data_IF_746918100876
#
_entry.id   IF_746918100876
#
_cell.length_a   1.000
_cell.length_b   1.000
_cell.length_c   1.000
_cell.angle_alpha   90.00
_cell.angle_beta   90.00
_cell.angle_gamma   90.00
#
_symmetry.space_group_name_H-M   'P 1'
#
loop_
_entity.id
_entity.type
_entity.pdbx_description
1 polymer ?
#
# COMPACT_ATOMS: atom_id res chain seq x y z
N UNK A 1 -24.46 27.37 -12.01
CA UNK A 1 -23.77 26.13 -11.74
C UNK A 1 -22.79 25.96 -10.74
N UNK A 2 -21.83 26.27 -10.78
CA UNK A 2 -20.65 27.01 -10.31
C UNK A 2 -20.43 27.51 -9.51
N UNK A 3 -21.22 28.99 -8.96
CA UNK A 3 -21.13 29.35 -7.87
C UNK A 3 -22.07 28.53 -6.64
N UNK A 4 -22.94 27.66 -7.06
CA UNK A 4 -24.11 27.10 -6.12
C UNK A 4 -23.09 25.95 -5.42
N UNK A 5 -22.00 25.33 -6.36
CA UNK A 5 -20.83 24.24 -5.95
C UNK A 5 -19.87 25.08 -5.47
N UNK A 6 -19.26 25.99 -5.01
CA UNK A 6 -18.15 27.17 -4.25
C UNK A 6 -18.68 26.92 -3.04
N UNK A 7 -20.25 27.47 -3.08
CA UNK A 7 -20.58 27.99 -2.25
C UNK A 7 -20.97 26.71 -1.11
N UNK A 8 -21.48 25.38 -1.39
CA UNK A 8 -21.78 24.30 -1.05
C UNK A 8 -20.31 23.80 -0.04
N UNK A 9 -18.97 23.97 -1.18
CA UNK A 9 -17.94 23.49 -0.86
C UNK A 9 -17.29 24.28 0.43
N UNK A 10 -17.64 25.40 0.45
CA UNK A 10 -17.31 27.06 1.50
C UNK A 10 -17.97 26.43 2.69
N UNK A 11 -19.45 26.02 2.61
CA UNK A 11 -20.06 25.75 3.77
C UNK A 11 -20.04 24.22 4.34
N UNK A 12 -19.25 23.25 3.45
CA UNK A 12 -18.65 21.92 3.92
C UNK A 12 -17.27 22.12 4.93
N UNK A 13 -16.29 22.86 4.86
CA UNK A 13 -15.23 23.13 5.46
C UNK A 13 -15.69 23.68 6.63
N UNK A 14 -16.23 25.14 6.76
CA UNK A 14 -16.79 25.42 8.08
C UNK A 14 -17.83 24.52 8.74
N UNK A 15 -18.46 23.68 8.44
CA UNK A 15 -19.15 22.49 8.83
C UNK A 15 -18.40 21.65 9.77
N UNK A 16 -17.00 21.32 9.09
CA UNK A 16 -16.30 20.49 9.70
C UNK A 16 -15.11 20.95 10.87
N UNK A 17 -14.79 22.33 10.59
CA UNK A 17 -14.34 23.02 11.24
C UNK A 17 -15.06 23.26 12.49
N UNK A 18 -16.46 23.50 12.69
CA UNK A 18 -16.98 24.01 13.22
C UNK A 18 -17.26 22.35 14.23
N UNK A 19 -17.95 21.24 13.45
CA UNK A 19 -17.35 19.80 14.27
C UNK A 19 -16.38 20.06 14.86
N UNK A 20 -15.54 19.54 14.27
CA UNK A 20 -13.87 19.28 14.95
C UNK A 20 -13.84 19.69 16.14
N UNK A 21 -14.04 21.49 16.46
CA UNK A 21 -14.06 22.26 17.67
C UNK A 21 -15.25 21.86 18.62
N UNK A 22 -16.16 21.78 18.40
CA UNK A 22 -16.80 20.72 19.42
C UNK A 22 -17.11 19.44 19.42
N UNK A 23 -15.98 19.12 18.74
CA UNK A 23 -15.83 17.33 19.04
C UNK A 23 -14.55 17.75 20.26
N UNK A 24 -13.89 19.15 19.94
CA UNK A 24 -12.38 18.65 21.25
C UNK A 24 -13.33 19.58 22.20
N UNK A 25 -14.26 20.21 22.43
CA UNK A 25 -15.01 20.99 23.41
C UNK A 25 -15.58 19.86 24.05
N UNK A 26 -16.14 19.07 23.50
CA UNK A 26 -16.93 17.51 23.88
C UNK A 26 -15.96 16.17 25.03
N UNK A 27 -14.62 16.83 24.43
CA UNK A 27 -13.31 15.90 24.96
C UNK A 27 -12.97 14.16 24.25
N UNK A 28 -13.69 14.46 22.59
CA UNK A 28 -13.62 13.73 22.00
C UNK A 28 -12.17 13.98 20.94
N UNK A 29 -12.19 12.71 20.11
CA UNK A 29 -10.68 12.98 19.11
C UNK A 29 -11.70 12.89 17.62
N UNK A 30 -11.26 13.23 16.70
CA UNK A 30 -11.36 14.08 15.80
C UNK A 30 -10.54 13.26 14.32
N UNK A 31 -11.08 12.63 13.39
CA UNK A 31 -10.53 12.55 11.97
C UNK A 31 -10.70 12.57 11.07
N UNK A 32 -10.46 13.54 10.24
CA UNK A 32 -10.82 14.73 9.17
C UNK A 32 -10.65 13.61 8.05
N UNK A 33 -11.43 13.10 7.38
CA UNK A 33 -10.68 12.19 6.19
C UNK A 33 -11.16 13.78 4.62
N UNK A 34 -10.19 13.85 4.24
CA UNK A 34 -10.46 14.71 3.43
C UNK A 34 -8.57 15.04 2.42
N UNK A 35 -9.14 15.01 1.27
CA UNK A 35 -7.88 15.74 0.28
C UNK A 35 -7.45 17.24 0.15
N UNK A 36 -8.93 17.75 0.89
CA UNK A 36 -7.94 19.31 1.01
C UNK A 36 -7.11 19.77 2.09
N UNK A 37 -6.27 20.69 1.65
CA UNK A 37 -5.13 20.97 2.32
C UNK A 37 -5.06 22.18 3.68
N UNK A 38 -6.41 22.82 3.17
CA UNK A 38 -6.63 23.62 4.23
C UNK A 38 -7.24 23.28 5.56
N UNK A 39 -7.61 21.84 5.55
CA UNK A 39 -8.05 21.37 6.77
C UNK A 39 -7.20 21.15 7.34
N UNK A 40 -5.26 21.35 7.06
CA UNK A 40 -4.18 20.86 8.16
C UNK A 40 -4.41 22.14 8.94
N UNK A 41 -4.60 23.03 8.99
CA UNK A 41 -5.51 24.41 9.87
C UNK A 41 -6.27 24.06 11.51
N UNK A 42 -6.90 22.76 11.38
CA UNK A 42 -7.38 22.15 12.15
C UNK A 42 -6.98 21.30 12.96
N UNK A 43 -5.50 20.71 12.43
CA UNK A 43 -4.82 19.57 13.15
C UNK A 43 -4.52 20.12 14.63
N UNK A 44 -4.81 19.31 15.39
CA UNK A 44 -4.32 19.53 17.00
C UNK A 44 -3.69 18.25 17.85
N UNK A 45 -3.83 18.44 19.01
CA UNK A 45 -3.68 17.19 20.07
C UNK A 45 -4.70 16.25 19.77
N UNK A 46 -6.08 16.80 19.21
CA UNK A 46 -7.40 15.40 19.54
C UNK A 46 -7.69 15.27 17.87
N UNK A 47 -7.07 16.57 16.75
CA UNK A 47 -7.59 16.45 15.84
C UNK A 47 -6.61 16.45 14.94
N UNK A 48 -6.44 14.69 13.98
CA UNK A 48 -5.75 14.06 12.68
C UNK A 48 -6.34 14.42 11.64
N UNK A 49 -6.15 14.61 10.51
CA UNK A 49 -6.24 14.66 8.92
C UNK A 49 -5.48 13.23 8.60
N UNK A 50 -6.61 12.81 7.82
CA UNK A 50 -6.24 11.66 7.09
C UNK A 50 -5.90 11.90 5.81
N UNK A 51 -5.30 12.28 5.26
CA UNK A 51 -4.58 12.74 3.26
C UNK A 51 -4.98 11.78 2.53
N UNK A 52 -5.27 11.47 1.30
CA UNK A 52 -5.05 11.02 0.40
C UNK A 52 -4.44 11.02 -0.55
N UNK A 53 -3.20 10.25 -0.87
CA UNK A 53 -2.27 10.37 -1.24
C UNK A 53 -2.13 10.18 -2.39
N UNK A 54 -2.37 8.02 -2.61
CA UNK A 54 -2.75 7.50 -3.99
C UNK A 54 -4.09 6.87 -3.86
N UNK A 55 -5.41 7.85 -4.43
CA UNK A 55 -6.67 7.04 -4.10
C UNK A 55 -6.72 7.43 -2.60
N UNK A 56 -8.01 6.63 -2.20
CA UNK A 56 -8.86 6.81 -0.76
C UNK A 56 -8.18 5.29 -0.06
N UNK A 57 -7.55 4.35 -1.11
CA UNK A 57 -6.67 3.43 -0.12
C UNK A 57 -5.34 3.44 0.21
N UNK A 58 -4.57 4.81 0.08
CA UNK A 58 -3.55 4.91 1.13
C UNK A 58 -3.68 6.42 1.51
N UNK A 59 -4.00 6.38 2.86
CA UNK A 59 -3.99 7.60 3.40
C UNK A 59 -2.84 8.25 4.37
N UNK A 60 -2.53 9.15 4.48
CA UNK A 60 -0.75 10.01 5.26
C UNK A 60 -2.44 10.41 6.73
N UNK A 61 -1.36 10.08 7.48
CA UNK A 61 -2.05 10.68 8.97
C UNK A 61 -1.21 11.92 9.24
N UNK A 62 -1.81 12.64 9.20
CA UNK A 62 -1.39 14.25 9.64
C UNK A 62 -1.56 15.00 10.82
N UNK A 63 -0.35 15.10 11.63
CA UNK A 63 -0.23 15.50 13.29
C UNK A 63 0.31 16.62 12.96
N UNK A 64 0.37 17.49 14.33
CA UNK A 64 1.04 18.67 14.43
C UNK A 64 2.23 18.63 13.99
N UNK A 65 3.26 17.21 14.50
CA UNK A 65 4.43 17.12 14.01
C UNK A 65 4.68 16.79 12.62
N UNK A 66 4.10 16.17 11.98
CA UNK A 66 3.79 15.91 10.48
C UNK A 66 3.91 16.79 9.80
N UNK A 67 2.71 18.20 10.27
CA UNK A 67 2.73 19.49 9.00
C UNK A 67 3.85 20.13 9.49
N UNK A 68 4.50 20.27 10.59
CA UNK A 68 5.88 20.86 10.96
C UNK A 68 6.71 19.92 10.03
N UNK A 69 6.95 18.90 9.96
CA UNK A 69 8.19 18.36 9.15
C UNK A 69 8.16 18.49 7.77
N UNK A 70 6.88 18.83 7.12
CA UNK A 70 6.50 18.51 5.90
C UNK A 70 6.71 20.27 5.41
N UNK A 71 6.04 21.13 6.15
CA UNK A 71 5.78 22.86 5.67
C UNK A 71 6.95 23.10 6.65
N UNK A 72 7.23 23.09 7.61
CA UNK A 72 8.22 23.80 8.24
C UNK A 72 7.19 25.17 9.38
N UNK A 73 5.95 24.69 9.20
CA UNK A 73 5.28 25.83 9.86
C UNK A 73 4.54 24.86 11.25
N UNK A 74 3.42 25.51 11.79
CA UNK A 74 2.42 25.09 12.78
C UNK A 74 1.15 24.56 11.91
N UNK A 75 0.05 23.85 12.62
CA UNK A 75 -1.19 23.95 11.49
C UNK A 75 -1.79 25.38 12.06
N UNK A 76 -1.40 25.61 13.12
CA UNK A 76 -2.27 27.67 12.99
C UNK A 76 -1.33 28.28 12.41
N UNK A 77 -0.37 28.20 11.30
CA UNK A 77 0.49 29.22 10.97
C UNK A 77 -0.04 28.39 9.01
N UNK A 78 -0.61 27.10 8.89
CA UNK A 78 -0.94 27.00 7.70
C UNK A 78 -1.91 28.03 6.48
N UNK A 79 -2.67 28.12 7.45
CA UNK A 79 -3.54 29.41 6.58
C UNK A 79 -2.52 30.64 6.18
N UNK A 80 -1.79 31.48 7.17
CA UNK A 80 -0.69 32.62 6.58
C UNK A 80 -0.18 31.82 5.74
N UNK A 81 0.69 30.78 5.95
CA UNK A 81 1.66 30.31 4.72
C UNK A 81 0.81 30.50 3.20
N UNK A 82 -0.75 29.66 3.57
CA UNK A 82 -1.54 29.69 2.09
C UNK A 82 -1.56 30.82 1.36
N UNK A 83 -2.05 32.18 2.53
CA UNK A 83 -2.36 33.16 1.98
C UNK A 83 -1.16 33.93 1.36
N UNK A 84 0.09 33.49 1.68
CA UNK A 84 1.06 34.38 1.08
C UNK A 84 1.48 33.54 0.30
N UNK A 85 1.86 32.22 -0.15
CA UNK A 85 1.74 31.67 -1.60
C UNK A 85 1.13 31.93 -2.59
N UNK A 86 -0.77 31.87 -2.24
CA UNK A 86 -1.37 31.37 -2.90
C UNK A 86 -1.98 30.22 -3.01
N UNK A 87 -2.86 29.94 -3.81
CA UNK A 87 -3.70 28.65 -3.86
C UNK A 87 -3.95 28.86 -5.61
N UNK A 88 -3.39 27.86 -6.30
CA UNK A 88 -4.15 28.00 -7.66
C UNK A 88 -5.03 27.44 -7.70
N UNK A 89 -5.71 26.29 -7.46
CA UNK A 89 -6.56 25.42 -6.77
C UNK A 89 -8.06 26.46 -6.81
N UNK A 90 -7.64 27.38 -5.79
CA UNK A 90 -9.11 28.39 -5.80
C UNK A 90 -8.73 29.69 -6.14
N UNK A 91 -8.17 29.75 -7.43
CA UNK A 91 -7.42 30.55 -8.04
C UNK A 91 -7.61 31.95 -7.03
N UNK A 92 -6.30 31.45 -6.17
CA UNK A 92 -6.40 32.85 -5.27
C UNK A 92 -4.46 33.01 -6.12
N UNK A 93 -4.43 34.37 -5.97
CA UNK A 93 -2.80 34.69 -6.36
C UNK A 93 -1.92 34.62 -5.52
N UNK A 94 -0.88 33.84 -5.09
CA UNK A 94 0.17 34.35 -4.16
C UNK A 94 1.18 35.64 -4.61
N UNK A 95 1.75 35.95 -3.71
CA UNK A 95 2.95 36.87 -4.04
C UNK A 95 3.81 36.50 -4.55
N UNK A 96 4.55 37.22 -5.74
CA UNK A 96 5.39 36.49 -6.76
C UNK A 96 6.14 36.10 -6.15
N UNK A 97 7.04 35.12 -6.50
CA UNK A 97 8.50 34.95 -6.06
C UNK A 97 8.59 34.29 -4.61
N UNK A 98 7.13 34.19 -3.77
CA UNK A 98 7.47 33.70 -2.06
C UNK A 98 6.34 32.54 -2.72
N UNK A 99 7.24 31.37 -2.28
CA UNK A 99 6.90 29.77 -2.37
C UNK A 99 6.48 29.53 -0.97
N UNK A 100 6.44 28.19 -0.80
CA UNK A 100 6.05 27.58 0.64
C UNK A 100 7.28 27.81 1.58
N UNK A 101 8.48 27.41 0.92
CA UNK A 101 9.53 27.92 1.85
C UNK A 101 10.03 29.55 2.41
N UNK A 102 9.77 30.35 1.51
CA UNK A 102 9.69 31.66 1.71
C UNK A 102 8.89 31.99 2.88
N UNK A 103 7.43 31.47 2.94
CA UNK A 103 6.19 32.19 3.78
C UNK A 103 6.77 30.96 5.14
N UNK A 104 7.01 30.12 5.14
CA UNK A 104 7.66 29.39 5.75
C UNK A 104 8.42 30.25 6.66
N UNK A 105 9.44 30.57 6.37
CA UNK A 105 11.03 31.16 6.71
C UNK A 105 10.33 32.37 7.33
N UNK A 106 9.04 33.27 6.74
CA UNK A 106 8.83 34.52 7.22
C UNK A 106 8.11 34.25 9.15
N UNK A 107 7.08 33.15 8.77
CA UNK A 107 6.67 32.34 9.65
C UNK A 107 7.34 32.24 10.78
N UNK A 108 8.20 31.56 10.78
CA UNK A 108 9.25 31.21 11.86
C UNK A 108 9.61 32.34 12.13
N UNK A 109 9.89 33.59 11.28
CA UNK A 109 10.85 34.73 12.18
C UNK A 109 10.03 35.28 12.41
N UNK A 110 8.49 35.93 12.19
CA UNK A 110 7.62 37.03 12.89
C UNK A 110 6.56 36.30 13.83
N UNK A 111 6.50 35.46 13.14
CA UNK A 111 5.23 34.60 14.21
C UNK A 111 3.73 34.53 13.30
N UNK A 112 3.24 35.36 13.34
CA UNK A 112 2.19 35.41 11.96
C UNK A 112 2.33 36.26 11.39
N UNK A 113 1.12 36.17 10.11
CA UNK A 113 1.32 37.24 9.30
C UNK A 113 1.06 38.81 9.52
N UNK A 114 -0.14 38.77 10.51
CA UNK A 114 -0.13 40.39 11.07
C UNK A 114 1.51 40.98 11.03
N UNK A 115 1.90 39.82 11.70
CA UNK A 115 3.54 40.62 12.37
C UNK A 115 4.41 40.86 11.24
N UNK A 116 3.98 39.68 10.38
CA UNK A 116 4.89 39.61 8.37
C UNK A 116 4.50 41.17 7.74
N UNK A 117 2.90 41.30 7.95
CA UNK A 117 2.47 42.69 7.40
C UNK A 117 2.78 43.79 8.82
N UNK A 118 3.12 44.23 9.22
CA UNK A 118 3.43 44.92 10.46
C UNK A 118 4.97 45.51 9.90
N UNK A 119 6.13 44.24 10.10
CA UNK A 119 7.54 44.40 9.75
C UNK A 119 7.95 44.57 8.04
N UNK A 120 6.40 44.44 7.44
CA UNK A 120 6.74 44.38 5.46
C UNK A 120 8.10 45.41 5.47
N UNK A 121 8.26 46.56 5.89
CA UNK A 121 9.83 47.59 5.46
C UNK A 121 10.50 46.74 5.95
N UNK A 122 10.90 46.47 6.82
CA UNK A 122 12.25 45.46 6.79
C UNK A 122 12.84 44.40 6.16
N UNK A 123 11.70 43.52 5.54
CA UNK A 123 11.63 42.84 4.20
C UNK A 123 12.48 43.51 3.00
N UNK A 124 13.74 43.13 3.13
CA UNK A 124 14.62 43.38 2.06
C UNK A 124 14.46 42.45 1.02
N UNK A 125 15.04 43.25 -0.24
CA UNK A 125 15.07 42.77 -1.57
C UNK A 125 13.49 42.65 -2.31
N UNK A 126 14.01 41.88 -3.10
CA UNK A 126 12.44 41.89 -4.17
C UNK A 126 11.30 41.08 -4.15
N UNK A 127 11.81 40.26 -3.21
CA UNK A 127 10.46 39.23 -2.60
C UNK A 127 9.66 40.50 -1.20
N UNK A 128 10.46 41.21 -0.89
CA UNK A 128 9.87 42.63 0.38
C UNK A 128 9.26 43.36 -0.36
N UNK A 129 9.25 43.89 -1.68
CA UNK A 129 8.96 44.49 -2.91
C UNK A 129 7.43 44.16 -3.44
N UNK A 130 7.58 42.76 -3.48
CA UNK A 130 6.90 41.90 -3.77
C UNK A 130 5.34 41.84 -3.20
N UNK A 131 5.73 41.84 -1.85
CA UNK A 131 4.79 41.77 -0.71
C UNK A 131 4.08 42.98 -0.79
N UNK A 132 4.88 43.61 -0.30
CA UNK A 132 4.47 45.35 -0.40
C UNK A 132 3.34 45.43 -1.46
N UNK A 133 4.06 45.22 -2.59
CA UNK A 133 2.77 45.57 -3.74
C UNK A 133 1.89 44.67 -3.67
N UNK A 134 1.34 43.46 -3.22
CA UNK A 134 0.11 42.49 -3.33
C UNK A 134 0.04 42.32 -1.67
N UNK A 135 -0.69 43.02 -0.75
CA UNK A 135 -0.88 43.18 0.39
C UNK A 135 -2.70 43.09 0.47
N UNK A 136 -2.93 43.45 -0.62
CA UNK A 136 -4.19 43.47 -0.27
C UNK A 136 -4.88 42.02 -1.25
N UNK A 137 -3.49 41.31 -1.82
CA UNK A 137 -4.37 40.22 -2.43
C UNK A 137 -3.93 39.55 -1.03
N UNK A 138 -2.88 39.52 -0.22
CA UNK A 138 -2.72 38.82 0.81
C UNK A 138 -3.60 38.57 2.04
N UNK A 139 -4.46 39.61 2.27
CA UNK A 139 -5.09 39.97 3.67
C UNK A 139 -6.76 39.11 2.58
N UNK A 140 -6.67 39.89 1.26
CA UNK A 140 -8.60 38.90 0.97
C UNK A 140 -7.78 37.40 0.81
N UNK A 141 -6.75 36.67 1.07
CA UNK A 141 -6.34 35.49 0.75
C UNK A 141 -6.50 34.49 2.06
N UNK A 142 -6.25 35.25 3.18
CA UNK A 142 -5.82 35.26 4.35
C UNK A 142 -7.28 34.86 4.90
N UNK A 143 -8.37 36.03 4.22
CA UNK A 143 -9.62 35.93 4.93
C UNK A 143 -10.42 34.78 4.12
N UNK A 144 -10.18 34.53 2.94
CA UNK A 144 -10.54 32.99 2.42
C UNK A 144 -10.23 31.98 2.13
N UNK A 145 -8.64 31.66 3.05
CA UNK A 145 -8.36 30.45 3.31
C UNK A 145 -8.43 29.85 5.06
N UNK A 146 -9.05 31.22 5.75
CA UNK A 146 -9.37 30.71 7.38
C UNK A 146 -10.87 30.38 7.40
N UNK A 147 -10.87 29.12 8.09
CA UNK A 147 -12.08 28.12 8.09
C UNK A 147 -12.93 28.79 9.47
N UNK A 148 -14.00 29.05 8.90
CA UNK A 148 -15.09 29.54 10.45
C UNK A 148 -15.58 28.55 11.16
N UNK A 149 -15.11 28.69 12.50
CA UNK A 149 -15.64 27.54 13.10
C UNK A 149 -16.75 27.54 13.97
N UNK A 150 -17.98 28.38 14.09
CA UNK A 150 -18.81 28.70 14.36
C UNK A 150 -20.06 28.92 13.49
N UNK A 151 -20.78 28.40 12.53
CA UNK A 151 -21.14 28.05 11.99
C UNK A 151 -22.52 27.39 12.70
N UNK A 152 -23.86 28.18 12.88
CA UNK A 152 -24.95 27.35 13.29
C UNK A 152 -25.31 26.01 12.59
N UNK A 153 -25.52 25.27 13.03
CA UNK A 153 -25.94 23.80 12.67
C UNK A 153 -26.86 23.07 13.75
N UNK A 154 -27.71 22.12 13.56
CA UNK A 154 -28.91 21.60 14.18
C UNK A 154 -28.71 20.01 13.78
N UNK A 155 -27.09 19.61 14.79
CA UNK A 155 -26.93 18.02 14.86
C UNK A 155 -26.20 18.09 16.19
N UNK A 156 -26.35 17.19 16.57
CA UNK A 156 -25.69 16.79 17.76
C UNK A 156 -24.66 15.58 17.16
N UNK A 157 -23.64 14.90 18.35
CA UNK A 157 -22.93 14.00 17.43
C UNK A 157 -24.12 13.03 18.01
N UNK A 158 -25.05 12.81 19.21
CA UNK A 158 -25.73 11.60 19.55
C UNK A 158 -26.57 11.42 18.34
N UNK A 159 -27.09 12.23 17.20
CA UNK A 159 -27.75 12.11 16.10
C UNK A 159 -26.88 11.42 15.24
N UNK A 160 -25.46 12.00 15.02
CA UNK A 160 -24.91 11.32 14.47
C UNK A 160 -23.89 10.21 14.77
N UNK A 161 -24.47 9.70 15.59
CA UNK A 161 -23.92 8.51 16.02
C UNK A 161 -24.06 6.86 14.83
N UNK A 162 -23.14 6.38 14.87
CA UNK A 162 -23.42 5.24 13.97
C UNK A 162 -24.54 3.89 14.65
N UNK A 163 -25.36 3.86 13.47
CA UNK A 163 -26.71 2.94 13.92
C UNK A 163 -26.03 1.66 13.54
N UNK A 164 -26.91 0.64 13.97
CA UNK A 164 -26.92 -0.71 13.67
C UNK A 164 -27.08 -0.97 12.20
N UNK A 165 -26.64 -1.57 11.12
CA UNK A 165 -26.80 -1.50 9.53
C UNK A 165 -28.56 -2.43 9.38
N UNK A 166 -28.99 -1.69 9.41
CA UNK A 166 -30.68 -2.71 8.72
C UNK A 166 -30.07 -3.50 7.48
N UNK A 167 -29.81 -4.63 7.65
CA UNK A 167 -29.37 -5.97 6.41
C UNK A 167 -30.48 -5.68 5.49
N UNK A 168 -31.83 -5.88 5.87
CA UNK A 168 -32.63 -6.32 4.89
C UNK A 168 -32.83 -4.79 3.86
N UNK A 169 -32.98 -3.17 4.94
CA UNK A 169 -32.77 -1.89 3.70
C UNK A 169 -31.88 -2.07 2.93
N UNK A 170 -30.54 -2.75 3.16
CA UNK A 170 -29.60 -2.80 2.10
C UNK A 170 -29.43 -3.82 1.25
N UNK A 171 -30.39 -4.74 1.38
CA UNK A 171 -30.33 -5.97 0.71
C UNK A 171 -31.40 -5.48 -0.49
N UNK A 172 -32.65 -4.67 0.10
CA UNK A 172 -33.41 -4.40 -0.72
C UNK A 172 -33.13 -3.34 -2.16
N UNK A 173 -31.65 -1.90 -1.02
CA UNK A 173 -31.04 -1.61 -2.13
C UNK A 173 -30.34 -1.96 -3.13
N UNK A 174 -29.76 -3.45 -2.73
CA UNK A 174 -28.90 -3.45 -3.98
C UNK A 174 -29.19 -4.41 -4.82
N UNK A 175 -30.63 -4.85 -4.47
CA UNK A 175 -31.15 -5.86 -5.25
C UNK A 175 -32.02 -4.90 -6.33
N UNK A 176 -32.37 -3.27 -5.87
CA UNK A 176 -33.10 -2.77 -6.67
C UNK A 176 -31.83 -1.83 -7.64
N UNK A 177 -30.65 -1.85 -7.20
CA UNK A 177 -28.61 -1.19 -7.76
C UNK A 177 -28.80 -2.58 -9.17
N UNK A 178 -29.43 -3.94 -9.09
CA UNK A 178 -28.83 -5.41 -9.54
C UNK A 178 -27.30 -5.17 -9.17
N UNK A 179 -26.95 -4.90 -7.63
CA UNK A 179 -25.33 -5.52 -7.28
C UNK A 179 -25.64 -6.95 -6.85
N UNK A 180 -24.64 -7.69 -7.56
CA UNK A 180 -23.79 -8.60 -7.32
C UNK A 180 -23.78 -9.45 -5.88
N UNK A 181 -23.96 -10.72 -5.61
CA UNK A 181 -23.63 -11.12 -4.25
C UNK A 181 -21.97 -10.64 -3.78
N UNK A 182 -20.90 -10.72 -4.39
CA UNK A 182 -19.78 -10.45 -4.39
C UNK A 182 -19.62 -8.82 -3.29
N UNK A 183 -20.15 -8.15 -4.35
CA UNK A 183 -20.26 -6.45 -3.66
C UNK A 183 -21.13 -6.61 -2.11
N UNK A 184 -22.08 -7.28 -2.05
CA UNK A 184 -22.72 -7.58 -0.72
C UNK A 184 -22.31 -7.92 0.43
N UNK A 185 -21.78 -9.36 0.12
CA UNK A 185 -20.88 -9.79 1.21
C UNK A 185 -19.65 -9.15 1.67
N UNK A 186 -18.91 -8.25 0.44
CA UNK A 186 -18.02 -7.16 0.97
C UNK A 186 -18.51 -6.03 2.44
N UNK A 187 -19.63 -5.52 1.90
CA UNK A 187 -19.85 -4.62 2.47
C UNK A 187 -20.58 -5.14 3.86
N UNK A 188 -21.04 -6.00 4.19
CA UNK A 188 -21.66 -6.96 5.47
C UNK A 188 -20.37 -6.96 6.31
N UNK A 189 -19.47 -7.76 5.59
CA UNK A 189 -18.14 -8.27 6.43
C UNK A 189 -17.46 -6.59 6.91
N UNK A 190 -17.38 -5.52 6.02
CA UNK A 190 -17.01 -4.52 6.24
C UNK A 190 -18.10 -4.26 7.61
N UNK A 191 -19.23 -4.09 7.45
CA UNK A 191 -19.92 -3.47 8.40
C UNK A 191 -19.98 -4.59 9.92
N UNK A 192 -19.57 -5.93 9.51
CA UNK A 192 -19.36 -7.32 10.75
C UNK A 192 -18.04 -6.71 11.64
N UNK A 193 -17.17 -6.23 10.64
CA UNK A 193 -15.80 -5.44 11.47
C UNK A 193 -15.77 -4.25 12.56
N UNK A 194 -16.81 -3.82 11.95
CA UNK A 194 -17.34 -2.49 12.74
C UNK A 194 -18.05 -2.80 14.52
N UNK A 195 -18.80 -3.36 13.91
CA UNK A 195 -19.77 -4.11 15.50
C UNK A 195 -19.05 -4.90 16.59
N UNK A 196 -17.55 -4.78 16.23
CA UNK A 196 -16.74 -5.16 17.42
C UNK A 196 -17.13 -7.22 17.43
N UNK A 197 -17.16 -7.55 16.63
CA UNK A 197 -17.00 -8.77 15.81
C UNK A 197 -15.46 -8.96 16.07
N UNK A 198 -14.97 -9.71 16.74
CA UNK A 198 -13.29 -10.10 16.67
C UNK A 198 -13.23 -10.51 15.26
N UNK A 199 -11.63 -9.44 14.54
CA UNK A 199 -11.26 -10.23 14.30
C UNK A 199 -10.60 -11.33 14.33
N UNK A 200 -10.75 -12.40 13.65
CA UNK A 200 -9.92 -13.56 13.69
C UNK A 200 -8.35 -13.05 13.69
N UNK A 201 -7.56 -12.99 14.47
CA UNK A 201 -6.50 -12.57 15.02
C UNK A 201 -5.65 -13.56 14.16
N UNK A 202 -5.29 -13.24 13.00
CA UNK A 202 -4.25 -14.39 12.16
C UNK A 202 -3.20 -14.27 13.29
N UNK A 203 -2.86 -15.03 13.77
CA UNK A 203 -1.62 -15.71 14.45
C UNK A 203 -0.55 -16.24 13.51
N UNK A 204 0.50 -15.24 13.48
CA UNK A 204 1.96 -15.93 12.67
C UNK A 204 2.21 -17.34 12.75
N UNK A 205 2.36 -17.77 12.13
CA UNK A 205 2.86 -19.26 12.43
C UNK A 205 4.84 -19.10 12.99
N UNK A 206 4.55 -20.14 14.30
CA UNK A 206 6.01 -20.25 14.32
C UNK A 206 6.89 -20.54 13.43
N UNK A 207 8.01 -19.95 12.81
CA UNK A 207 9.20 -19.69 11.92
C UNK A 207 10.25 -21.20 12.17
N UNK A 208 10.27 -22.25 12.22
CA UNK A 208 11.61 -22.73 12.07
C UNK A 208 12.17 -23.12 10.97
N UNK A 209 12.57 -21.88 10.68
CA UNK A 209 14.04 -21.91 9.01
C UNK A 209 15.23 -22.31 9.43
N UNK A 210 15.24 -23.13 8.33
CA UNK A 210 16.39 -24.21 8.32
C UNK A 210 17.08 -23.26 7.18
N UNK A 211 18.32 -22.29 7.21
CA UNK A 211 19.14 -22.13 6.28
C UNK A 211 20.10 -22.90 6.07
N UNK A 212 19.95 -23.49 4.70
CA UNK A 212 20.80 -24.29 4.11
C UNK A 212 21.71 -24.50 3.76
N UNK A 213 23.35 -25.14 4.38
CA UNK A 213 24.13 -24.93 3.40
C UNK A 213 24.56 -25.72 2.59
N UNK A 214 26.06 -25.86 1.95
CA UNK A 214 26.31 -27.17 0.95
C UNK A 214 26.34 -28.48 1.43
N UNK A 215 25.27 -29.24 0.97
CA UNK A 215 25.23 -30.36 1.30
C UNK A 215 23.76 -30.70 1.89
N UNK A 216 23.13 -29.61 2.60
CA UNK A 216 22.29 -29.65 3.14
C UNK A 216 20.39 -29.68 2.26
N UNK A 217 20.70 -29.30 1.08
CA UNK A 217 19.05 -29.08 0.57
C UNK A 217 19.21 -30.77 -0.04
N UNK A 218 19.85 -31.40 -0.88
CA UNK A 218 19.67 -32.61 -1.02
C UNK A 218 19.05 -33.35 0.07
N UNK A 219 19.45 -33.45 1.38
CA UNK A 219 19.32 -34.08 2.33
C UNK A 219 18.11 -33.72 2.95
N UNK A 220 17.29 -31.91 3.05
CA UNK A 220 16.11 -31.59 3.34
C UNK A 220 15.32 -32.09 2.19
N UNK A 221 15.32 -32.12 1.14
CA UNK A 221 14.52 -32.43 0.35
C UNK A 221 14.33 -33.82 0.07
N UNK A 222 14.96 -34.84 0.71
CA UNK A 222 15.21 -36.20 1.01
C UNK A 222 14.08 -36.33 2.09
N UNK A 223 13.94 -35.68 2.73
CA UNK A 223 13.48 -35.95 3.97
C UNK A 223 12.17 -35.20 4.29
N UNK A 224 11.87 -33.99 3.30
CA UNK A 224 10.68 -33.13 3.81
C UNK A 224 10.05 -32.78 2.15
N UNK A 225 11.02 -33.31 1.40
CA UNK A 225 10.69 -32.57 0.01
C UNK A 225 9.20 -33.48 -0.54
N UNK A 226 9.03 -34.19 0.03
CA UNK A 226 8.04 -35.96 -0.74
C UNK A 226 6.57 -35.45 -0.09
N UNK A 227 6.54 -34.50 0.96
CA UNK A 227 4.96 -35.14 2.28
C UNK A 227 3.96 -34.80 1.03
N UNK A 228 2.56 -35.23 1.42
CA UNK A 228 1.44 -34.77 1.17
C UNK A 228 0.78 -33.46 0.87
N UNK A 229 0.34 -32.63 0.61
CA UNK A 229 0.14 -31.42 -0.12
C UNK A 229 0.89 -30.59 -0.48
N UNK A 230 0.54 -29.18 -0.39
CA UNK A 230 1.14 -28.17 -1.29
C UNK A 230 2.11 -27.34 -0.89
N UNK A 231 3.17 -27.14 -1.81
CA UNK A 231 4.54 -26.46 -0.98
C UNK A 231 4.41 -25.19 -1.19
N UNK A 232 4.95 -24.38 -0.44
CA UNK A 232 5.11 -22.76 -0.63
C UNK A 232 6.65 -22.76 -1.22
N UNK A 233 6.90 -21.65 -2.39
CA UNK A 233 8.19 -21.30 -3.00
C UNK A 233 8.15 -19.56 -3.17
N UNK A 234 8.99 -19.88 -2.92
CA UNK A 234 9.25 -18.95 -3.20
C UNK A 234 11.04 -18.55 -4.27
N UNK A 235 10.98 -17.62 -5.33
CA UNK A 235 12.29 -17.71 -6.38
C UNK A 235 12.85 -16.11 -5.61
N UNK A 236 13.81 -16.13 -5.24
CA UNK A 236 14.25 -14.53 -5.58
C UNK A 236 15.45 -14.50 -6.15
N UNK A 237 15.67 -13.41 -7.07
CA UNK A 237 16.57 -13.09 -7.91
C UNK A 237 16.47 -12.01 -8.77
N UNK A 238 16.72 -11.93 -10.18
CA UNK A 238 16.92 -10.79 -11.03
C UNK A 238 15.72 -11.12 -11.84
N UNK A 239 14.55 -10.12 -11.90
CA UNK A 239 13.71 -10.21 -12.68
C UNK A 239 13.55 -9.91 -13.56
N UNK A 240 14.06 -10.62 -14.75
CA UNK A 240 13.90 -10.41 -16.11
C UNK A 240 13.54 -11.25 -17.07
N UNK A 241 12.96 -11.05 -18.16
CA UNK A 241 12.67 -11.63 -19.00
C UNK A 241 13.33 -12.52 -20.28
N UNK A 242 14.87 -11.71 -20.19
CA UNK A 242 15.99 -12.03 -21.00
C UNK A 242 16.53 -11.99 -20.49
N UNK A 243 17.03 -12.17 -19.31
CA UNK A 243 18.25 -12.37 -18.61
C UNK A 243 17.94 -12.58 -16.96
N UNK A 244 17.18 -13.67 -16.25
CA UNK A 244 16.73 -13.87 -15.31
C UNK A 244 17.54 -14.94 -14.94
N UNK A 245 18.04 -14.95 -13.51
CA UNK A 245 18.90 -15.55 -12.57
C UNK A 245 18.39 -15.94 -10.88
N UNK A 246 18.97 -16.29 -10.72
CA UNK A 246 18.22 -17.03 -9.43
C UNK A 246 19.16 -16.48 -8.28
N UNK A 247 19.32 -16.36 -7.22
CA UNK A 247 20.08 -15.37 -6.29
C UNK A 247 19.47 -16.64 -4.83
N UNK A 248 18.36 -16.93 -4.82
CA UNK A 248 17.99 -17.82 -3.41
C UNK A 248 16.71 -18.60 -3.95
N UNK A 249 16.38 -19.70 -3.50
CA UNK A 249 15.22 -20.30 -3.28
C UNK A 249 14.46 -20.34 -1.94
N UNK A 250 13.48 -20.18 -1.59
CA UNK A 250 12.86 -20.21 -0.11
C UNK A 250 11.71 -21.18 -0.28
N UNK A 251 11.61 -22.67 0.75
CA UNK A 251 10.43 -23.30 0.13
C UNK A 251 10.05 -24.19 1.74
N UNK A 252 8.59 -23.68 1.73
CA UNK A 252 7.92 -24.03 2.73
C UNK A 252 7.01 -25.30 2.98
N UNK A 253 7.72 -26.35 3.50
CA UNK A 253 6.91 -27.90 3.09
C UNK A 253 5.31 -27.96 3.70
N UNK A 254 4.46 -28.80 3.55
CA UNK A 254 3.08 -28.55 4.14
C UNK A 254 2.93 -29.08 5.80
N UNK A 255 3.65 -29.57 6.17
CA UNK A 255 4.06 -29.80 7.47
C UNK A 255 4.65 -29.33 8.36
N UNK A 256 4.94 -27.51 8.04
CA UNK A 256 6.00 -26.38 8.57
C UNK A 256 7.09 -26.39 8.82
N UNK A 257 7.67 -27.15 8.10
CA UNK A 257 9.38 -26.94 7.86
C UNK A 257 9.93 -26.01 6.79
N UNK A 258 10.52 -25.14 6.71
CA UNK A 258 11.30 -24.01 5.98
C UNK A 258 12.74 -24.27 5.59
N UNK A 259 13.12 -24.40 4.12
CA UNK A 259 14.22 -23.89 3.97
C UNK A 259 14.42 -22.91 3.43
N UNK A 260 15.58 -22.10 3.52
CA UNK A 260 16.37 -21.37 2.09
C UNK A 260 17.93 -21.83 1.69
N UNK A 261 17.91 -21.70 0.59
CA UNK A 261 19.23 -21.85 -0.02
C UNK A 261 19.22 -20.98 -1.17
N UNK A 262 20.90 -20.55 -0.86
CA UNK A 262 21.46 -19.16 -2.06
C UNK A 262 22.03 -20.41 -2.81
N UNK A 263 22.14 -20.10 -4.11
CA UNK A 263 22.55 -20.33 -5.35
C UNK A 263 24.20 -20.65 -5.58
N UNK A 264 24.57 -18.99 -4.75
CA UNK A 264 26.11 -19.43 -4.29
C UNK A 264 26.88 -20.53 -3.59
N UNK A 265 26.28 -20.70 -2.48
CA UNK A 265 26.56 -22.40 -2.00
C UNK A 265 25.73 -23.33 -1.74
N UNK A 266 25.23 -23.72 -3.70
CA UNK A 266 24.97 -25.09 -3.98
C UNK A 266 26.05 -26.19 -3.97
N UNK A 267 26.21 -27.16 -3.86
CA UNK A 267 27.45 -27.95 -4.46
C UNK A 267 26.62 -28.49 -5.64
N UNK A 268 27.11 -29.45 -6.97
CA UNK A 268 26.40 -29.72 -7.87
C UNK A 268 25.21 -30.93 -7.23
N UNK A 269 25.16 -31.96 -6.62
CA UNK A 269 24.27 -32.80 -6.03
C UNK A 269 23.13 -31.68 -5.48
N UNK A 270 23.53 -30.66 -4.96
CA UNK A 270 22.52 -29.82 -4.16
C UNK A 270 21.63 -29.72 -5.72
N UNK A 271 22.35 -29.00 -6.64
CA UNK A 271 21.83 -28.10 -7.66
C UNK A 271 20.97 -29.09 -8.61
N UNK A 272 21.36 -30.24 -8.84
CA UNK A 272 20.85 -31.08 -9.49
C UNK A 272 19.42 -31.71 -8.47
N UNK A 273 19.59 -32.42 -6.99
CA UNK A 273 18.49 -32.41 -6.44
C UNK A 273 17.21 -31.24 -6.32
N UNK A 274 17.68 -30.34 -6.21
CA UNK A 274 16.54 -28.79 -6.39
C UNK A 274 16.04 -28.92 -7.36
N UNK A 275 16.96 -28.31 -8.86
CA UNK A 275 16.28 -28.69 -10.11
C UNK A 275 15.50 -30.08 -10.66
N UNK A 276 15.57 -31.14 -10.20
CA UNK A 276 15.11 -32.45 -10.17
C UNK A 276 13.89 -31.99 -9.47
N UNK A 277 13.80 -31.25 -8.05
CA UNK A 277 12.44 -31.19 -7.73
C UNK A 277 11.65 -29.88 -7.41
N UNK A 278 11.97 -28.76 -8.05
CA UNK A 278 11.49 -28.20 -8.52
C UNK A 278 10.36 -28.22 -9.92
N UNK A 279 11.35 -29.44 -11.06
CA UNK A 279 10.95 -29.61 -12.42
C UNK A 279 9.51 -30.82 -12.10
N UNK A 280 9.31 -31.82 -10.65
CA UNK A 280 8.89 -32.73 -10.33
C UNK A 280 7.16 -32.00 -10.62
N UNK A 281 6.77 -32.64 -11.79
CA UNK A 281 5.02 -32.21 -11.96
C UNK A 281 3.96 -32.95 -10.47
N UNK A 282 4.81 -33.78 -9.86
CA UNK A 282 3.89 -34.78 -8.83
C UNK A 282 3.64 -33.89 -7.73
N UNK A 283 4.47 -32.88 -7.59
CA UNK A 283 5.14 -31.55 -5.95
C UNK A 283 4.07 -30.36 -6.47
N UNK A 284 3.07 -30.61 -5.95
CA UNK A 284 2.29 -29.36 -6.03
C UNK A 284 2.89 -28.13 -5.72
N UNK A 285 2.93 -27.23 -6.00
CA UNK A 285 3.61 -25.76 -5.45
C UNK A 285 2.33 -25.34 -5.63
N UNK A 286 2.83 -23.50 -4.81
CA UNK A 286 1.86 -22.60 -4.44
C UNK A 286 3.24 -21.45 -4.74
N UNK A 287 2.86 -20.82 -6.00
CA UNK A 287 3.92 -19.60 -5.49
C UNK A 287 3.28 -17.90 -5.90
N UNK A 288 3.84 -16.67 -6.03
CA UNK A 288 3.44 -15.38 -6.15
C UNK A 288 4.22 -15.05 -7.24
N UNK A 289 3.56 -15.10 -8.13
CA UNK A 289 4.11 -14.61 -10.08
C UNK A 289 4.55 -15.71 -10.03
N UNK A 290 4.04 -16.75 -10.36
CA UNK A 290 4.66 -18.35 -10.88
C UNK A 290 5.40 -17.99 -12.26
N UNK A 291 4.99 -16.94 -13.36
CA UNK A 291 5.49 -16.59 -14.36
C UNK A 291 6.90 -16.18 -14.45
N UNK A 292 7.09 -15.15 -13.80
CA UNK A 292 8.46 -14.31 -13.19
C UNK A 292 8.92 -15.57 -12.52
N UNK A 293 8.84 -15.80 -11.60
CA UNK A 293 9.57 -17.07 -11.25
C UNK A 293 10.23 -18.30 -12.16
N UNK A 294 9.22 -18.46 -13.00
CA UNK A 294 9.77 -19.75 -14.15
C UNK A 294 10.61 -18.79 -15.09
N UNK A 295 10.99 -17.43 -15.15
CA UNK A 295 11.86 -16.48 -15.96
C UNK A 295 13.08 -16.55 -14.99
N UNK A 296 13.08 -16.27 -14.01
CA UNK A 296 14.29 -16.36 -13.34
C UNK A 296 14.91 -17.76 -13.34
N UNK A 297 13.81 -19.05 -13.15
CA UNK A 297 14.76 -20.56 -13.27
C UNK A 297 15.22 -20.37 -14.47
N UNK A 298 14.55 -20.00 -15.98
CA UNK A 298 15.61 -20.88 -17.05
C UNK A 298 17.01 -20.20 -16.61
N UNK A 299 17.01 -18.80 -16.33
CA UNK A 299 18.59 -18.30 -16.26
C UNK A 299 19.50 -19.56 -15.61
N UNK A 300 19.25 -20.45 -14.97
CA UNK A 300 19.98 -21.95 -14.84
C UNK A 300 19.53 -22.79 -15.57
N UNK A 301 18.76 -22.94 -16.75
CA UNK A 301 18.35 -24.02 -17.12
C UNK A 301 17.25 -24.63 -16.49
N UNK A 302 16.86 -24.21 -15.14
CA UNK A 302 15.97 -24.88 -13.96
C UNK A 302 14.37 -24.67 -14.62
N UNK A 303 13.60 -25.74 -14.28
CA UNK A 303 12.25 -25.42 -14.85
C UNK A 303 11.48 -25.32 -13.43
N UNK A 304 10.47 -25.10 -13.75
CA UNK A 304 9.32 -25.33 -12.21
C UNK A 304 7.80 -26.23 -13.13
N UNK A 305 7.82 -27.48 -12.37
CA UNK A 305 6.51 -28.20 -12.73
C UNK A 305 6.12 -28.36 -11.36
N UNK A 306 4.44 -28.59 -11.81
CA UNK A 306 3.56 -28.91 -10.52
C UNK A 306 3.03 -27.72 -9.76
N UNK A 307 3.14 -26.74 -10.83
CA UNK A 307 2.73 -25.08 -9.96
C UNK A 307 0.55 -25.46 -9.77
N UNK A 308 0.61 -26.02 -8.91
CA UNK A 308 -0.87 -26.28 -8.43
C UNK A 308 -1.87 -24.66 -8.27
N UNK A 309 -0.81 -23.54 -7.61
CA UNK A 309 -1.20 -21.91 -7.52
C UNK A 309 -0.53 -21.31 -7.74
N UNK A 310 -1.03 -19.92 -8.61
CA UNK A 310 -0.29 -18.84 -8.26
C UNK A 310 -1.55 -17.25 -7.71
N UNK A 311 -0.72 -17.33 -6.50
CA UNK A 311 -1.57 -16.16 -5.33
C UNK A 311 -1.62 -15.11 -5.97
N UNK A 312 -0.80 -14.66 -7.26
CA UNK A 312 -1.13 -13.19 -8.01
C UNK A 312 -1.89 -13.43 -8.82
N UNK A 313 -2.23 -14.11 -9.76
CA UNK A 313 -3.85 -14.87 -10.50
C UNK A 313 -4.86 -15.04 -9.71
N UNK A 314 -5.01 -15.70 -8.74
CA UNK A 314 -6.06 -16.08 -7.97
C UNK A 314 -6.47 -14.88 -6.97
N UNK A 315 -5.52 -13.93 -6.57
CA UNK A 315 -6.14 -12.74 -6.40
C UNK A 315 -6.65 -12.14 -6.48
N UNK A 316 -6.18 -11.78 -7.77
CA UNK A 316 -6.39 -11.19 -9.11
C UNK A 316 -8.05 -11.15 -9.37
N UNK A 317 -8.49 -12.82 -10.05
CA UNK A 317 -9.51 -13.11 -10.36
C UNK A 317 -10.72 -12.72 -8.90
N UNK A 318 -10.07 -12.94 -7.86
CA UNK A 318 -10.99 -13.03 -6.64
C UNK A 318 -11.82 -11.13 -6.28
N UNK A 319 -10.35 -9.69 -6.41
CA UNK A 319 -10.41 -8.77 -6.77
C UNK A 319 -9.74 -8.13 -7.75
N UNK A 320 -10.64 -8.45 -8.93
CA UNK A 320 -10.04 -7.63 -10.51
C UNK A 320 -9.78 -6.00 -10.00
N UNK A 321 -10.59 -5.12 -9.35
CA UNK A 321 -10.74 -3.69 -9.42
C UNK A 321 -9.63 -3.08 -8.46
N UNK A 322 -8.58 -4.28 -7.89
CA UNK A 322 -7.17 -3.50 -7.65
C UNK A 322 -6.52 -3.14 -8.09
N UNK A 323 -5.66 -2.07 -8.10
CA UNK A 323 -4.37 -1.87 -8.71
C UNK A 323 -3.20 -1.95 -8.44
N UNK A 324 -2.72 -2.91 -7.74
CA UNK A 324 -1.52 -3.17 -6.61
C UNK A 324 -1.85 -4.95 -6.46
N UNK A 325 -0.97 -5.97 -6.69
CA UNK A 325 -0.83 -7.24 -6.42
C UNK A 325 0.61 -7.50 -5.97
N UNK A 326 1.33 -6.81 -5.78
CA UNK A 326 2.26 -7.01 -5.59
C UNK A 326 1.98 -7.85 -3.96
N UNK A 327 3.12 -9.00 -3.89
CA UNK A 327 3.11 -9.47 -2.42
C UNK A 327 2.17 -9.45 -0.98
N UNK A 328 3.33 -8.18 -0.54
CA UNK A 328 2.85 -7.98 0.37
C UNK A 328 1.44 -7.33 0.66
N UNK A 329 1.11 -6.54 -0.03
CA UNK A 329 -0.15 -6.03 -0.48
C UNK A 329 -1.74 -7.01 -0.74
N UNK A 330 -1.24 -8.46 -1.38
CA UNK A 330 -2.18 -8.98 -1.13
C UNK A 330 -2.47 -9.86 0.25
N UNK A 331 -1.20 -10.27 0.41
CA UNK A 331 -0.82 -10.85 2.09
C UNK A 331 -1.50 -9.98 2.96
N UNK A 332 -1.46 -8.75 2.92
CA UNK A 332 -2.36 -7.54 3.84
C UNK A 332 -3.39 -7.41 3.76
N UNK A 333 -4.22 -7.82 2.45
CA UNK A 333 -5.66 -7.65 2.06
C UNK A 333 -6.72 -8.70 2.05
N UNK A 334 -5.90 -10.02 2.02
CA UNK A 334 -6.41 -11.54 2.39
C UNK A 334 -6.66 -12.07 3.97
N UNK A 335 -5.59 -11.85 4.85
CA UNK A 335 -4.84 -12.12 5.83
C UNK A 335 -4.34 -11.58 6.83
N UNK A 336 -4.74 -9.83 6.53
CA UNK A 336 -4.52 -8.64 7.61
C UNK A 336 -3.76 -8.37 7.76
N UNK A 337 -2.03 -8.86 7.34
CA UNK A 337 -0.81 -9.24 7.96
C UNK A 337 0.21 -8.50 7.37
N UNK A 338 0.77 -7.35 8.10
CA UNK A 338 1.65 -6.18 7.75
C UNK A 338 3.19 -7.26 7.87
N UNK A 339 3.87 -7.47 6.02
CA UNK A 339 5.00 -8.17 6.01
C UNK A 339 5.98 -6.65 5.80
N UNK A 340 7.32 -7.06 6.27
CA UNK A 340 8.25 -6.12 6.00
C UNK A 340 8.51 -5.90 4.86
N UNK A 341 8.95 -4.90 4.01
CA UNK A 341 9.55 -5.07 2.70
C UNK A 341 10.94 -5.46 2.82
N UNK A 342 10.66 -6.67 1.96
CA UNK A 342 12.15 -7.35 1.75
C UNK A 342 13.09 -6.50 0.77
N UNK A 343 12.88 -5.14 0.54
CA UNK A 343 14.04 -4.36 -0.54
C UNK A 343 14.98 -4.74 0.38
N UNK A 344 16.10 -5.19 -0.37
CA UNK A 344 17.52 -5.07 -0.42
C UNK A 344 17.81 -3.23 -0.52
N UNK A 345 17.16 -2.25 0.32
CA UNK A 345 17.55 -1.01 0.72
C UNK A 345 19.54 -0.61 0.60
N UNK A 346 19.75 0.24 -0.11
CA UNK A 346 21.18 0.42 0.00
C UNK A 346 22.15 0.20 0.93
N UNK A 347 22.44 -1.22 0.85
CA UNK A 347 23.00 -1.83 2.19
C UNK A 347 24.70 -0.84 2.20
N UNK A 348 25.39 -0.65 2.50
CA UNK A 348 26.23 -0.05 3.69
C UNK A 348 27.46 -1.57 3.66
N UNK A 349 28.63 -1.29 2.77
CA UNK A 349 29.53 -2.71 3.51
C UNK A 349 29.69 -3.04 5.07
N UNK A 350 29.29 -2.26 5.68
CA UNK A 350 29.06 -3.27 7.11
C UNK A 350 28.15 -3.72 7.72
N UNK A 351 26.74 -3.76 6.82
CA UNK A 351 25.95 -4.12 7.42
C UNK A 351 25.10 -6.04 6.54
N UNK A 352 26.50 -6.04 5.62
CA UNK A 352 26.34 -7.28 5.41
C UNK A 352 26.08 -8.82 5.87
N UNK A 353 26.64 -9.04 6.99
CA UNK A 353 26.05 -10.13 7.87
C UNK A 353 25.59 -9.96 8.74
N UNK A 354 24.89 -9.56 9.46
CA UNK A 354 23.59 -9.62 10.07
C UNK A 354 22.55 -9.08 9.54
N UNK A 355 22.68 -8.37 8.17
CA UNK A 355 21.27 -7.95 7.21
C UNK A 355 21.17 -9.74 6.64
N UNK A 356 22.01 -10.41 6.24
CA UNK A 356 21.75 -11.49 5.45
C UNK A 356 20.31 -12.63 5.77
N UNK A 357 21.22 -12.45 7.40
CA UNK A 357 20.36 -13.61 8.73
C UNK A 357 18.49 -13.27 8.07
N UNK A 358 18.31 -12.31 8.50
CA UNK A 358 17.15 -11.15 8.43
C UNK A 358 16.44 -11.61 7.07
N UNK A 359 17.19 -11.14 5.91
CA UNK A 359 16.85 -11.38 4.67
C UNK A 359 16.32 -12.73 4.45
N UNK A 360 17.09 -14.16 4.59
CA UNK A 360 16.64 -15.20 4.07
C UNK A 360 15.59 -15.55 5.54
N UNK A 361 15.09 -15.30 6.77
CA UNK A 361 14.10 -15.43 7.33
C UNK A 361 12.81 -14.76 6.80
N UNK A 362 13.39 -13.32 5.89
CA UNK A 362 11.99 -12.94 4.96
C UNK A 362 11.67 -13.64 4.01
N UNK A 363 12.45 -14.62 3.71
CA UNK A 363 12.32 -15.48 2.83
C UNK A 363 11.61 -16.35 2.39
N UNK A 364 11.83 -17.13 3.85
CA UNK A 364 11.45 -18.09 4.13
C UNK A 364 9.83 -17.94 5.05
N UNK A 365 9.48 -17.11 5.70
CA UNK A 365 8.20 -16.14 6.03
C UNK A 365 7.66 -16.02 4.89
N UNK A 366 7.57 -15.25 3.76
CA UNK A 366 7.10 -15.46 2.33
C UNK A 366 6.92 -16.78 1.94
N UNK A 367 7.71 -17.76 2.10
CA UNK A 367 7.67 -19.02 1.43
C UNK A 367 6.04 -19.76 2.79
N UNK A 368 6.27 -19.80 3.51
CA UNK A 368 4.82 -19.68 4.29
C UNK A 368 3.46 -19.26 4.05
N UNK A 369 3.77 -17.62 3.88
CA UNK A 369 2.87 -17.14 3.68
C UNK A 369 2.23 -17.27 1.95
N UNK A 370 2.71 -17.57 1.26
CA UNK A 370 2.55 -18.18 -0.15
C UNK A 370 1.55 -19.21 -0.32
N UNK A 371 1.97 -20.69 1.10
CA UNK A 371 1.29 -21.50 1.08
C UNK A 371 0.14 -21.28 1.71
N UNK A 372 0.10 -20.67 3.00
CA UNK A 372 -1.01 -19.98 3.61
C UNK A 372 -2.23 -19.22 2.36
N UNK A 373 -1.46 -18.62 2.46
CA UNK A 373 -2.47 -17.22 1.13
C UNK A 373 -3.16 -18.48 -0.15
N UNK A 374 -2.33 -19.34 -0.25
CA UNK A 374 -2.79 -20.62 -1.30
C UNK A 374 -4.07 -20.66 -1.03
N UNK A 375 -3.92 -21.60 0.44
CA UNK A 375 -5.08 -22.69 1.12
C UNK A 375 -6.20 -21.34 0.99
N UNK A 376 -5.90 -20.50 1.49
CA UNK A 376 -7.48 -18.72 1.86
C UNK A 376 -7.69 -18.72 0.43
N UNK A 377 -6.98 -18.73 -0.62
CA UNK A 377 -7.79 -18.28 -2.22
C UNK A 377 -8.19 -19.45 -3.03
N UNK A 378 -7.74 -20.63 -2.33
CA UNK A 378 -8.34 -21.61 -3.04
C UNK A 378 -9.99 -21.34 -2.26
N UNK A 379 -9.68 -21.51 -0.98
CA UNK A 379 -11.52 -21.11 -0.25
C UNK A 379 -12.25 -20.11 -1.14
N UNK A 380 -11.41 -18.88 -1.17
CA UNK A 380 -12.84 -17.70 -1.63
C UNK A 380 -12.77 -17.95 -3.42
N UNK A 381 -11.96 -18.59 -3.62
CA UNK A 381 -12.20 -19.10 -5.47
C UNK A 381 -13.37 -20.10 -5.33
N UNK A 382 -13.28 -21.02 -4.39
CA UNK A 382 -14.55 -21.77 -4.65
C UNK A 382 -15.61 -21.23 -4.12
N UNK A 383 -15.61 -19.99 -3.18
CA UNK A 383 -16.95 -19.27 -2.78
C UNK A 383 -17.47 -18.16 -3.84
N UNK A 384 -16.64 -17.82 -4.72
CA UNK A 384 -16.72 -16.68 -5.81
C UNK A 384 -17.09 -17.66 -6.91
N UNK A 385 -16.79 -18.71 -6.76
CA UNK A 385 -17.69 -19.51 -8.48
C UNK A 385 -16.12 -19.49 -9.40
N UNK A 386 -14.97 -19.00 -9.17
CA UNK A 386 -14.12 -19.07 -9.95
C UNK A 386 -12.72 -19.82 -10.43
N UNK A 387 -13.03 -21.11 -9.74
CA UNK A 387 -12.45 -22.23 -9.29
C UNK A 387 -12.00 -22.57 -10.67
N UNK A 388 -13.11 -23.02 -11.64
CA UNK A 388 -13.22 -23.38 -13.04
C UNK A 388 -12.50 -22.48 -13.86
N UNK A 389 -12.61 -21.41 -13.91
CA UNK A 389 -11.35 -20.38 -14.81
C UNK A 389 -10.27 -20.57 -14.01
N UNK A 390 -9.88 -20.45 -12.65
CA UNK A 390 -9.24 -20.63 -12.52
C UNK A 390 -7.93 -21.61 -13.06
N UNK A 391 -8.26 -22.90 -13.00
CA UNK A 391 -7.84 -24.45 -13.12
C UNK A 391 -7.82 -24.40 -14.38
N UNK A 392 -8.51 -24.54 -15.55
CA UNK A 392 -9.03 -24.91 -16.60
C UNK A 392 -8.62 -23.74 -17.27
N UNK A 393 -8.69 -22.21 -17.03
CA UNK A 393 -7.79 -21.16 -18.33
C UNK A 393 -6.24 -20.44 -17.78
N UNK A 394 -6.72 -19.76 -16.54
CA UNK A 394 -5.47 -19.02 -16.15
C UNK A 394 -3.80 -19.80 -16.23
N UNK A 395 -4.53 -20.19 -14.51
CA UNK A 395 -3.21 -21.45 -14.69
C UNK A 395 -2.22 -22.18 -15.59
N UNK A 396 -3.09 -22.61 -16.45
CA UNK A 396 -2.06 -23.58 -18.04
C UNK A 396 -1.74 -22.10 -18.40
N UNK A 397 -2.07 -21.10 -18.73
CA UNK A 397 -1.78 -19.56 -19.22
C UNK A 397 -0.86 -19.09 -19.20
N UNK A 398 -0.57 -19.11 -17.28
CA UNK A 398 1.07 -18.90 -17.28
C UNK A 398 1.81 -19.22 -17.29
N UNK A 399 1.88 -20.58 -17.50
CA UNK A 399 3.13 -21.07 -18.30
C UNK A 399 3.27 -20.56 -19.79
N UNK A 400 2.17 -20.79 -20.48
CA UNK A 400 1.90 -20.28 -22.08
C UNK A 400 2.50 -19.35 -21.69
N UNK A 401 2.14 -17.86 -21.67
CA UNK A 401 2.76 -16.48 -21.36
C UNK A 401 4.23 -16.45 -21.07
N UNK A 402 4.57 -17.26 -20.43
CA UNK A 402 5.92 -17.37 -19.83
C UNK A 402 7.01 -18.39 -21.22
N UNK A 403 6.58 -19.19 -21.81
CA UNK A 403 7.23 -19.52 -22.98
C UNK A 403 7.07 -18.53 -23.93
N UNK A 404 5.84 -18.34 -24.55
CA UNK A 404 5.93 -17.09 -25.53
C UNK A 404 6.35 -16.17 -25.27
N UNK A 405 7.26 -15.72 -24.08
CA UNK A 405 7.72 -14.45 -23.66
C UNK A 405 9.29 -14.49 -24.16
N UNK A 406 9.28 -15.89 -23.45
CA UNK A 406 11.09 -16.67 -23.68
C UNK A 406 11.50 -16.55 -25.27
N UNK A 407 10.46 -17.87 -26.20
CA UNK A 407 10.62 -17.54 -27.44
C UNK A 407 10.88 -16.34 -27.89
N UNK A 408 9.87 -15.05 -27.48
CA UNK A 408 9.85 -13.94 -28.19
C UNK A 408 11.26 -13.41 -28.03
N UNK A 409 11.79 -13.44 -27.00
CA UNK A 409 13.16 -12.92 -26.40
C UNK A 409 13.98 -13.34 -27.12
N UNK A 410 14.31 -14.64 -27.25
CA UNK A 410 15.48 -15.36 -28.18
C UNK A 410 15.50 -14.73 -30.04
N UNK A 411 14.03 -14.57 -30.75
CA UNK A 411 13.98 -14.09 -31.51
C UNK A 411 14.49 -12.44 -31.81
N UNK A 412 14.83 -12.10 -30.61
CA UNK A 412 15.34 -10.13 -31.28
C UNK A 412 16.76 -10.47 -30.68
N UNK A 413 17.01 -11.73 -30.02
CA UNK A 413 18.88 -11.55 -30.09
C UNK A 413 19.64 -11.87 -30.89
N UNK A 414 18.72 -13.10 -32.02
CA UNK A 414 19.21 -13.68 -33.06
C UNK A 414 19.36 -12.40 -34.27
N UNK A 415 18.29 -12.05 -34.07
CA UNK A 415 18.29 -10.86 -35.32
C UNK A 415 19.37 -9.61 -35.34
N UNK A 416 20.36 -9.84 -35.88
CA UNK A 416 21.44 -8.48 -36.04
C UNK A 416 20.97 -7.22 -36.76
N UNK A 417 21.33 -6.53 -36.25
CA UNK A 417 20.97 -5.05 -37.11
C UNK A 417 21.33 -4.76 -37.54
N UNK A 418 20.81 -4.52 -38.61
CA UNK A 418 21.07 -4.06 -40.30
C UNK A 418 21.35 -2.93 -39.86
#
# INVERSE_FOLDING_TARGET
HLSIRRQRQMCIRDSIATLSLTAKNEGMQSFICTGDRDSFQLIDDVTTVLYPTKGVSTLVRYTPEKVKERYNVTPAQYPDMAALRGDPSDNLPGVPKVGEKTAAKWLNQYGSLEAILENKDNIKGKVGESLRSHIEDVERNAYLTKMVRNVEMDLSFADAARSAVDEDSVNALFDKLEFGTRLRERVFKAFALSSGAETSSFTAPELAVTVAHMGDVASWLQNYGRQEGTYGVVVAGTESILAGDVDAVAIASPAGQQMVCTTTELNPDDEVALGEWLADEAIHKALHDAKMAAHCLAGRDWHIGGVCCDTLVASYLILPGQRNFNFTDVVERHMGVTLESADKGQLTLVDVAENNDRYWESLAERAVYVLLLATQLAHDLEDYGETRLFHEMEMPLVMVLQRMEHDLSLIHISEPTR
#
